data_IF_844126277683
#
_entry.id   IF_844126277683
#
_cell.length_a   1.000
_cell.length_b   1.000
_cell.length_c   1.000
_cell.angle_alpha   90.00
_cell.angle_beta   90.00
_cell.angle_gamma   90.00
#
_symmetry.space_group_name_H-M   'P 1'
#
loop_
_entity.id
_entity.type
_entity.pdbx_description
1 polymer ?
#
# COMPACT_ATOMS: atom_id res chain seq x y z
N UNK A 1 -32.88 -9.23 -17.68
CA UNK A 1 -32.47 -8.25 -18.91
C UNK A 1 -30.93 -8.10 -18.40
N UNK A 2 -30.07 -8.95 -19.03
CA UNK A 2 -28.76 -8.68 -19.55
C UNK A 2 -28.35 -7.74 -20.31
N UNK A 3 -28.48 -6.22 -19.82
CA UNK A 3 -27.84 -5.20 -20.67
C UNK A 3 -26.42 -5.03 -21.00
N UNK A 4 -25.99 -5.15 -22.18
CA UNK A 4 -24.77 -5.02 -22.77
C UNK A 4 -24.21 -3.39 -22.49
N UNK A 5 -23.27 -3.42 -21.73
CA UNK A 5 -22.65 -2.04 -21.83
C UNK A 5 -22.63 -1.05 -22.45
N UNK A 6 -22.09 -1.79 -23.49
CA UNK A 6 -21.43 -0.93 -25.31
C UNK A 6 -22.54 0.37 -25.71
N UNK A 7 -23.85 0.44 -25.28
CA UNK A 7 -24.75 1.52 -25.56
C UNK A 7 -24.00 2.70 -24.58
N UNK A 8 -24.08 2.27 -23.37
CA UNK A 8 -23.63 3.22 -22.05
C UNK A 8 -22.46 3.78 -22.24
N UNK A 9 -21.66 2.65 -22.38
CA UNK A 9 -19.67 3.16 -23.07
C UNK A 9 -19.61 4.54 -24.05
N UNK A 10 -20.93 4.17 -25.02
CA UNK A 10 -20.92 5.35 -26.06
C UNK A 10 -21.46 6.25 -26.02
N UNK A 11 -22.78 6.19 -25.43
CA UNK A 11 -23.18 7.70 -24.74
C UNK A 11 -21.84 8.43 -23.67
N UNK A 12 -21.51 7.54 -22.67
CA UNK A 12 -20.58 8.30 -21.72
C UNK A 12 -19.40 8.73 -22.65
N UNK A 13 -18.93 8.22 -23.54
CA UNK A 13 -17.82 9.08 -24.35
C UNK A 13 -18.17 9.97 -25.40
N UNK A 14 -19.12 9.90 -25.87
CA UNK A 14 -19.88 11.35 -26.50
C UNK A 14 -20.24 12.51 -24.89
N UNK A 15 -20.45 12.19 -23.65
CA UNK A 15 -20.77 12.76 -22.87
C UNK A 15 -19.06 13.69 -22.41
N UNK A 16 -18.53 13.00 -22.61
CA UNK A 16 -17.21 13.43 -21.91
C UNK A 16 -16.57 14.75 -23.11
N UNK A 17 -16.92 14.83 -24.24
CA UNK A 17 -16.70 15.95 -25.41
C UNK A 17 -17.97 16.89 -24.98
N UNK A 18 -18.69 17.06 -24.39
CA UNK A 18 -20.05 17.87 -24.18
C UNK A 18 -19.00 18.61 -22.66
N UNK A 19 -18.97 19.99 -22.87
CA UNK A 19 -18.98 21.44 -22.29
C UNK A 19 -19.61 21.53 -21.00
N UNK A 20 -19.92 19.90 -20.32
CA UNK A 20 -21.27 19.66 -18.94
C UNK A 20 -20.33 19.04 -17.96
N UNK A 21 -19.40 19.28 -17.12
CA UNK A 21 -18.64 19.01 -15.83
C UNK A 21 -19.75 17.97 -15.34
N UNK A 22 -20.43 18.24 -14.96
CA UNK A 22 -21.52 17.96 -13.97
C UNK A 22 -22.10 16.35 -14.87
N UNK A 23 -22.45 16.34 -16.24
CA UNK A 23 -23.15 15.22 -16.62
C UNK A 23 -22.26 14.22 -17.11
N UNK A 24 -20.42 14.69 -17.39
CA UNK A 24 -19.23 14.15 -17.31
C UNK A 24 -19.60 13.19 -15.88
N UNK A 25 -19.66 13.67 -14.53
CA UNK A 25 -19.15 13.23 -13.72
C UNK A 25 -19.94 12.17 -12.73
N UNK A 26 -21.21 12.76 -13.31
CA UNK A 26 -22.48 11.38 -13.30
C UNK A 26 -22.41 10.43 -13.98
N UNK A 27 -22.22 10.70 -15.04
CA UNK A 27 -21.63 9.30 -15.89
C UNK A 27 -20.28 8.61 -15.40
N UNK A 28 -19.16 9.21 -15.03
CA UNK A 28 -18.39 8.47 -14.45
C UNK A 28 -18.64 7.72 -13.20
N UNK A 29 -19.50 8.28 -12.58
CA UNK A 29 -19.93 7.94 -11.40
C UNK A 29 -20.76 6.33 -11.18
N UNK A 30 -21.82 7.00 -12.47
CA UNK A 30 -22.62 5.39 -12.78
C UNK A 30 -21.75 4.66 -13.23
N UNK A 31 -20.73 4.96 -14.36
CA UNK A 31 -19.90 3.72 -14.71
C UNK A 31 -19.41 2.98 -13.28
N UNK A 32 -19.08 3.93 -12.28
CA UNK A 32 -17.96 3.65 -11.21
C UNK A 32 -19.24 2.15 -10.66
N UNK A 33 -20.45 2.40 -10.05
CA UNK A 33 -21.38 2.09 -9.33
C UNK A 33 -21.91 0.61 -10.40
N UNK A 34 -21.44 0.53 -11.72
CA UNK A 34 -21.57 -0.11 -12.37
C UNK A 34 -20.70 -1.53 -12.44
N UNK A 35 -20.13 -0.84 -12.11
CA UNK A 35 -18.66 -1.76 -12.14
C UNK A 35 -18.50 -2.80 -10.71
N UNK A 36 -18.78 -1.94 -9.81
CA UNK A 36 -18.81 -2.03 -8.07
C UNK A 36 -19.69 -3.28 -8.00
N UNK A 37 -20.94 -2.93 -8.40
CA UNK A 37 -22.10 -3.48 -8.21
C UNK A 37 -22.85 -4.67 -9.10
N UNK A 38 -21.71 -5.31 -9.80
CA UNK A 38 -21.63 -6.44 -10.60
C UNK A 38 -21.65 -7.42 -10.13
N UNK A 39 -22.15 -8.56 -10.46
CA UNK A 39 -22.31 -10.01 -9.77
C UNK A 39 -21.34 -10.58 -10.27
N UNK A 40 -19.78 -11.41 -10.01
CA UNK A 40 -19.22 -12.33 -10.18
C UNK A 40 -19.80 -13.18 -11.58
N UNK A 41 -20.51 -13.67 -11.52
CA UNK A 41 -21.04 -14.44 -12.75
C UNK A 41 -21.63 -14.33 -13.75
N UNK A 42 -22.00 -12.83 -13.62
CA UNK A 42 -22.32 -12.27 -15.53
C UNK A 42 -21.27 -11.20 -15.62
N UNK A 43 -20.55 -11.41 -17.20
CA UNK A 43 -20.07 -10.67 -18.12
C UNK A 43 -20.00 -9.61 -18.04
N UNK A 44 -19.61 -8.28 -17.42
CA UNK A 44 -20.24 -7.50 -18.14
C UNK A 44 -19.67 -7.02 -19.48
N UNK A 45 -18.65 -6.97 -19.95
CA UNK A 45 -17.88 -7.14 -21.17
C UNK A 45 -17.76 -7.81 -21.71
N UNK A 46 -18.41 -8.24 -22.85
CA UNK A 46 -18.91 -9.48 -23.51
C UNK A 46 -17.94 -9.70 -24.38
N UNK A 47 -17.44 -8.94 -24.81
CA UNK A 47 -16.06 -9.07 -26.35
C UNK A 47 -14.82 -8.13 -25.79
N UNK A 48 -13.42 -8.05 -26.08
CA UNK A 48 -12.04 -7.39 -26.03
C UNK A 48 -12.69 -5.88 -26.68
N UNK A 49 -13.72 -6.02 -28.15
CA UNK A 49 -13.63 -4.30 -28.56
C UNK A 49 -14.25 -3.51 -27.50
N UNK A 50 -15.22 -3.66 -26.88
CA UNK A 50 -16.05 -3.61 -25.72
C UNK A 50 -15.39 -2.75 -24.40
N UNK A 51 -14.34 -3.72 -24.07
CA UNK A 51 -13.58 -3.68 -23.20
C UNK A 51 -12.50 -2.37 -23.58
N UNK A 52 -11.72 -2.60 -24.81
CA UNK A 52 -11.12 -1.53 -25.16
C UNK A 52 -11.66 -0.35 -25.35
N UNK A 53 -12.84 -0.18 -25.48
CA UNK A 53 -13.68 1.31 -25.64
C UNK A 53 -13.83 1.78 -23.92
N UNK A 54 -13.61 0.88 -23.36
CA UNK A 54 -14.43 1.00 -22.00
C UNK A 54 -12.86 1.66 -21.40
N UNK A 55 -11.97 1.43 -21.80
CA UNK A 55 -10.30 1.57 -21.31
C UNK A 55 -9.86 2.74 -21.74
N UNK A 56 -10.24 3.06 -23.20
CA UNK A 56 -10.35 4.26 -23.95
C UNK A 56 -11.18 5.60 -23.20
N UNK A 57 -12.73 5.50 -23.15
CA UNK A 57 -13.11 6.17 -22.26
C UNK A 57 -13.08 6.93 -21.20
N UNK A 58 -12.12 5.77 -20.12
CA UNK A 58 -11.89 6.33 -19.06
C UNK A 58 -10.22 6.90 -19.34
N UNK A 59 -9.28 6.27 -19.88
CA UNK A 59 -8.20 7.37 -20.23
C UNK A 59 -8.59 8.67 -20.71
N UNK A 60 -9.48 9.24 -21.32
CA UNK A 60 -9.71 10.13 -21.93
C UNK A 60 -10.02 10.90 -20.53
N UNK A 61 -11.23 10.49 -20.14
CA UNK A 61 -11.61 10.74 -18.93
C UNK A 61 -10.28 11.32 -17.60
N UNK A 62 -9.64 10.43 -17.21
CA UNK A 62 -7.93 10.81 -16.63
C UNK A 62 -7.81 11.56 -17.17
N UNK A 63 -7.07 11.69 -18.37
CA UNK A 63 -6.50 13.21 -18.96
C UNK A 63 -6.97 14.20 -18.79
N UNK A 64 -8.84 14.44 -18.48
CA UNK A 64 -9.22 15.60 -18.38
C UNK A 64 -8.73 16.62 -17.58
N UNK A 65 -8.74 17.77 -17.85
CA UNK A 65 -7.89 18.85 -17.06
C UNK A 65 -8.87 19.88 -16.22
N UNK A 66 -10.02 19.11 -15.98
CA UNK A 66 -10.52 19.03 -14.58
C UNK A 66 -10.53 18.05 -13.84
N UNK A 67 -10.04 18.39 -13.03
CA UNK A 67 -9.85 17.44 -11.51
C UNK A 67 -10.72 16.82 -11.03
N UNK A 68 -11.82 17.15 -10.89
CA UNK A 68 -13.05 16.47 -10.66
C UNK A 68 -13.79 15.46 -11.30
N UNK A 69 -13.70 15.66 -12.87
CA UNK A 69 -14.13 14.66 -13.69
C UNK A 69 -12.77 13.51 -13.62
N UNK A 70 -11.69 13.58 -13.43
CA UNK A 70 -10.33 12.71 -13.73
C UNK A 70 -10.51 11.87 -12.44
N UNK A 71 -10.94 12.88 -11.03
CA UNK A 71 -11.06 11.84 -9.76
C UNK A 71 -12.13 10.98 -10.14
N UNK A 72 -12.99 11.19 -10.68
CA UNK A 72 -14.37 9.79 -10.76
C UNK A 72 -14.00 9.27 -11.85
N UNK A 73 -13.55 9.38 -13.10
CA UNK A 73 -12.55 8.47 -13.72
C UNK A 73 -11.64 7.39 -13.05
N UNK A 74 -11.00 7.93 -11.89
CA UNK A 74 -9.82 6.60 -11.53
C UNK A 74 -10.71 6.54 -10.59
N UNK A 75 -11.62 6.34 -9.74
CA UNK A 75 -12.43 5.32 -8.75
C UNK A 75 -12.91 4.44 -10.02
N UNK A 76 -13.86 4.84 -10.89
CA UNK A 76 -14.06 3.80 -12.01
C UNK A 76 -13.03 3.06 -12.70
N UNK A 77 -11.54 3.53 -12.36
CA UNK A 77 -10.56 2.26 -12.85
C UNK A 77 -10.15 1.49 -11.54
N UNK A 78 -10.05 2.01 -10.67
CA UNK A 78 -10.02 1.59 -9.38
C UNK A 78 -11.30 -0.13 -9.45
N UNK A 79 -12.43 0.11 -9.56
CA UNK A 79 -13.68 -0.63 -9.90
C UNK A 79 -13.54 -1.72 -11.10
N UNK A 80 -12.64 -0.95 -12.52
CA UNK A 80 -12.90 -1.99 -13.32
C UNK A 80 -11.54 -3.34 -13.15
N UNK A 81 -10.58 -2.53 -12.48
CA UNK A 81 -9.09 -3.63 -12.00
C UNK A 81 -9.54 -5.17 -10.60
N UNK A 82 -10.51 -5.27 -11.42
CA UNK A 82 -11.21 -6.78 -10.59
C UNK A 82 -11.03 -7.42 -11.63
N UNK A 83 -10.66 -9.41 -11.05
CA UNK A 83 -10.42 -10.26 -11.93
C UNK A 83 -11.61 -10.70 -12.56
N UNK A 84 -12.90 -10.55 -12.08
CA UNK A 84 -14.29 -10.76 -13.00
C UNK A 84 -14.36 -10.23 -14.04
N UNK A 85 -13.97 -8.93 -14.31
CA UNK A 85 -14.41 -7.98 -15.36
C UNK A 85 -12.88 -7.74 -16.12
N UNK A 86 -11.90 -8.65 -16.04
CA UNK A 86 -10.66 -8.98 -16.83
C UNK A 86 -10.85 -10.11 -17.46
N UNK A 87 -11.05 -11.41 -17.03
CA UNK A 87 -11.02 -12.59 -16.95
C UNK A 87 -11.43 -13.49 -18.43
N UNK A 88 -11.26 -12.56 -19.67
CA UNK A 88 -11.97 -13.17 -20.62
C UNK A 88 -10.27 -13.04 -21.74
N UNK A 89 -9.53 -14.15 -21.71
CA UNK A 89 -8.59 -14.19 -22.64
C UNK A 89 -8.58 -14.31 -23.89
N UNK A 90 -7.45 -13.43 -24.44
CA UNK A 90 -6.56 -13.19 -23.96
C UNK A 90 -6.40 -11.84 -23.22
N UNK A 91 -6.06 -11.98 -22.44
CA UNK A 91 -5.62 -10.60 -21.05
C UNK A 91 -4.99 -9.96 -21.54
N UNK A 92 -5.48 -8.46 -21.96
CA UNK A 92 -5.39 -7.11 -22.22
C UNK A 92 -4.04 -6.57 -21.51
N UNK A 93 -2.88 -6.80 -21.04
CA UNK A 93 -2.17 -6.38 -20.21
C UNK A 93 -1.30 -5.36 -20.44
N UNK A 94 -0.97 -5.22 -21.61
CA UNK A 94 -0.85 -3.54 -22.26
C UNK A 94 -1.71 -2.62 -22.11
N UNK A 95 -3.56 -2.81 -22.01
CA UNK A 95 -4.22 -2.13 -21.77
C UNK A 95 -4.47 -1.54 -20.53
N UNK A 96 -3.90 -2.44 -19.67
CA UNK A 96 -3.97 -2.01 -17.78
C UNK A 96 -2.25 -1.60 -17.67
N UNK A 97 -1.38 -1.58 -18.23
CA UNK A 97 -0.32 -0.82 -18.30
C UNK A 97 -0.31 0.66 -18.69
N UNK A 98 -0.55 0.84 -19.53
CA UNK A 98 -1.22 2.21 -19.91
C UNK A 98 -1.97 3.06 -19.17
N UNK A 99 -3.00 2.11 -18.96
CA UNK A 99 -4.31 2.87 -18.03
C UNK A 99 -3.76 2.90 -16.31
N UNK A 100 -2.59 2.57 -15.86
CA UNK A 100 -1.76 2.75 -14.47
C UNK A 100 -1.20 3.49 -14.84
N UNK A 101 -0.32 3.39 -15.98
CA UNK A 101 1.05 4.40 -16.08
C UNK A 101 0.01 5.71 -16.15
N UNK A 102 -0.71 5.98 -16.89
CA UNK A 102 -1.60 7.35 -17.56
C UNK A 102 -1.90 8.38 -15.88
N UNK A 103 -2.79 7.33 -14.74
CA UNK A 103 -3.21 7.77 -13.59
C UNK A 103 -2.08 8.19 -12.79
N UNK A 104 -0.81 7.07 -12.71
CA UNK A 104 -0.23 7.90 -12.02
C UNK A 104 1.38 9.37 -12.88
N UNK A 105 1.51 9.14 -13.95
CA UNK A 105 1.66 10.47 -14.47
C UNK A 105 0.90 11.63 -14.15
N UNK A 106 -0.28 11.86 -13.80
CA UNK A 106 -1.43 12.44 -13.73
C UNK A 106 -1.32 12.91 -12.51
N UNK A 107 -0.72 12.07 -11.57
CA UNK A 107 -0.55 12.78 -10.55
C UNK A 107 0.84 13.26 -10.00
N UNK A 108 2.20 13.82 -11.10
CA UNK A 108 2.84 14.92 -11.25
C UNK A 108 2.65 16.25 -11.69
N UNK A 109 1.56 15.98 -12.39
CA UNK A 109 1.31 17.08 -13.17
C UNK A 109 0.07 18.54 -12.34
N UNK A 110 -0.30 17.54 -10.88
CA UNK A 110 -0.96 18.28 -10.41
C UNK A 110 -0.06 18.63 -8.99
N UNK A 111 -0.18 20.33 -9.05
CA UNK A 111 0.44 20.86 -8.36
C UNK A 111 0.43 20.36 -6.86
N UNK A 112 0.87 19.82 -6.15
CA UNK A 112 0.83 20.28 -4.77
C UNK A 112 0.94 21.40 -4.16
N UNK A 113 -0.41 21.69 -3.45
CA UNK A 113 -0.50 22.82 -2.51
C UNK A 113 0.69 23.31 -1.79
N UNK A 114 1.13 25.33 -1.98
CA UNK A 114 1.78 25.67 -1.52
C UNK A 114 0.87 25.87 0.10
N UNK A 115 0.88 25.83 1.16
CA UNK A 115 0.70 26.24 2.29
C UNK A 115 1.42 27.17 3.01
N UNK A 116 1.79 28.04 2.19
CA UNK A 116 2.13 29.35 2.72
C UNK A 116 0.66 29.81 3.70
N UNK A 117 0.73 29.51 4.93
CA UNK A 117 -0.43 30.84 5.96
C UNK A 117 -1.61 29.87 6.53
N UNK A 118 -1.58 29.52 7.34
CA UNK A 118 -2.78 28.72 8.63
C UNK A 118 -4.14 29.16 7.39
N UNK A 119 -4.76 28.04 7.71
CA UNK A 119 -5.84 27.51 7.69
C UNK A 119 -6.09 26.48 8.11
N UNK A 120 -6.66 26.17 9.47
CA UNK A 120 -6.96 25.20 10.08
C UNK A 120 -8.22 24.36 9.85
N UNK A 121 -8.02 22.69 9.57
CA UNK A 121 -9.16 21.85 9.49
C UNK A 121 -9.78 21.52 8.17
N UNK A 122 -9.56 20.13 8.30
CA UNK A 122 -11.01 19.06 7.60
C UNK A 122 -11.20 18.99 6.18
N UNK A 123 -10.54 19.62 5.55
CA UNK A 123 -10.91 19.01 3.64
C UNK A 123 -9.81 18.63 3.03
N UNK A 124 -10.13 17.12 3.02
CA UNK A 124 -9.28 16.78 1.93
C UNK A 124 -9.22 17.70 0.83
N UNK A 125 -7.71 18.17 0.14
CA UNK A 125 -8.07 18.90 -1.18
C UNK A 125 -8.35 17.48 -2.15
N UNK A 126 -8.60 18.30 -3.64
CA UNK A 126 -8.98 17.15 -4.42
C UNK A 126 -7.92 16.28 -4.61
N UNK A 127 -6.40 16.94 -4.82
CA UNK A 127 -5.46 16.47 -5.51
C UNK A 127 -4.68 15.37 -4.76
N UNK A 128 -5.23 15.13 -3.10
CA UNK A 128 -4.99 14.46 -2.11
C UNK A 128 -5.63 13.27 -2.50
N UNK A 129 -6.86 13.56 -2.59
CA UNK A 129 -8.20 12.18 -3.26
C UNK A 129 -7.58 11.63 -3.95
N UNK A 130 -7.45 11.92 -5.50
CA UNK A 130 -6.51 11.97 -6.35
C UNK A 130 -5.58 10.99 -6.43
N UNK A 131 -4.69 11.35 -5.30
CA UNK A 131 -3.28 10.66 -5.19
C UNK A 131 -3.80 9.16 -4.26
N UNK A 132 -4.61 9.71 -3.32
CA UNK A 132 -5.10 8.42 -2.65
C UNK A 132 -6.16 6.98 -3.60
N UNK A 133 -7.06 7.56 -4.20
CA UNK A 133 -7.48 6.64 -5.27
C UNK A 133 -6.18 6.29 -6.51
N UNK A 134 -5.85 7.03 -6.83
CA UNK A 134 -4.30 6.26 -8.22
C UNK A 134 -3.50 5.21 -7.23
N UNK A 135 -3.13 5.53 -6.22
CA UNK A 135 -2.67 4.26 -5.52
C UNK A 135 -3.48 3.03 -5.16
N UNK A 136 -4.32 3.29 -5.25
CA UNK A 136 -5.54 2.19 -4.78
C UNK A 136 -5.79 1.41 -6.31
N UNK A 137 -5.90 2.51 -7.53
CA UNK A 137 -6.01 1.67 -8.42
C UNK A 137 -4.43 0.77 -8.85
N UNK A 138 -3.03 1.10 -8.63
CA UNK A 138 -2.24 0.76 -8.28
C UNK A 138 -2.09 -0.71 -7.65
N UNK A 139 -2.39 -0.20 -6.45
CA UNK A 139 -2.83 -1.85 -5.64
C UNK A 139 -3.66 -2.46 -6.23
N UNK A 140 -4.62 -2.72 -6.53
CA UNK A 140 -5.63 -3.22 -7.43
C UNK A 140 -4.64 -4.07 -8.61
N UNK A 141 -3.95 -2.98 -9.21
CA UNK A 141 -3.49 -4.00 -10.36
C UNK A 141 -2.14 -4.86 -9.74
N UNK A 142 -1.60 -4.70 -8.67
CA UNK A 142 -0.91 -5.56 -7.73
C UNK A 142 -1.52 -6.76 -7.43
N UNK A 143 -2.78 -6.63 -6.81
CA UNK A 143 -3.58 -7.49 -6.83
C UNK A 143 -3.86 -8.46 -7.48
N UNK A 144 -4.23 -7.82 -8.83
CA UNK A 144 -4.74 -8.43 -9.72
C UNK A 144 -3.42 -9.84 -10.52
N UNK A 145 -2.29 -9.05 -10.25
CA UNK A 145 -1.31 -9.70 -10.53
C UNK A 145 -0.52 -10.89 -10.16
N UNK A 146 -0.58 -11.16 -8.66
CA UNK A 146 -1.16 -12.46 -7.27
C UNK A 146 -2.30 -13.36 -8.02
N UNK A 147 -3.51 -12.61 -8.12
CA UNK A 147 -4.79 -13.53 -8.69
C UNK A 147 -4.34 -14.38 -9.77
N UNK A 148 -3.71 -13.81 -10.68
CA UNK A 148 -3.31 -14.48 -12.02
C UNK A 148 -2.23 -15.21 -12.10
N UNK A 149 -1.22 -15.05 -10.84
CA UNK A 149 -0.25 -16.36 -11.16
C UNK A 149 -1.04 -17.50 -10.42
N UNK A 150 -2.27 -18.16 -10.09
CA UNK A 150 -3.05 -19.11 -9.59
C UNK A 150 -3.56 -19.58 -10.90
N UNK A 151 -3.57 -18.87 -11.47
CA UNK A 151 -4.45 -18.93 -12.93
C UNK A 151 -3.68 -18.96 -14.20
N UNK A 152 -3.41 -20.20 -14.58
CA UNK A 152 -2.90 -21.05 -15.77
C UNK A 152 -3.03 -20.09 -17.10
N UNK A 153 -4.58 -19.68 -17.42
CA UNK A 153 -4.72 -19.20 -18.53
C UNK A 153 -4.48 -17.70 -18.48
N UNK A 154 -4.47 -17.20 -18.01
CA UNK A 154 -3.89 -15.95 -17.19
C UNK A 154 -2.52 -15.75 -17.68
N UNK A 155 -1.70 -16.60 -16.99
CA UNK A 155 -0.34 -16.42 -17.08
C UNK A 155 0.48 -15.95 -18.60
N UNK A 156 0.13 -16.82 -19.70
CA UNK A 156 0.45 -16.98 -21.08
C UNK A 156 -1.00 -16.52 -21.91
N UNK A 157 -1.21 -15.91 -22.44
CA UNK A 157 -1.94 -16.14 -23.70
C UNK A 157 -1.17 -16.96 -24.60
N UNK A 158 -2.76 -18.15 -24.58
CA UNK A 158 -2.68 -19.36 -25.29
C UNK A 158 -2.49 -19.68 -27.27
N UNK A 159 -2.07 -18.42 -27.47
CA UNK A 159 -2.31 -17.65 -28.90
C UNK A 159 -0.94 -17.05 -29.61
N UNK A 160 -0.08 -17.10 -28.82
CA UNK A 160 1.06 -16.16 -29.36
C UNK A 160 2.20 -17.30 -30.34
N UNK A 161 2.37 -16.48 -31.48
CA UNK A 161 2.91 -17.89 -32.35
C UNK A 161 4.44 -17.93 -31.70
N UNK A 162 5.01 -18.81 -31.96
CA UNK A 162 6.18 -19.52 -31.31
C UNK A 162 7.25 -18.87 -31.24
N UNK A 163 7.50 -17.78 -32.39
CA UNK A 163 8.09 -16.73 -32.39
C UNK A 163 7.71 -15.37 -32.46
N UNK A 164 6.84 -14.42 -32.06
CA UNK A 164 6.61 -13.67 -31.29
C UNK A 164 7.00 -13.42 -29.71
N UNK A 165 7.93 -12.57 -29.53
CA UNK A 165 7.44 -11.70 -28.31
C UNK A 165 6.08 -10.99 -27.45
N UNK A 166 5.89 -12.74 -26.80
CA UNK A 166 4.32 -12.69 -26.01
C UNK A 166 4.90 -11.01 -25.22
N UNK A 167 4.38 -9.93 -26.22
CA UNK A 167 4.16 -9.00 -25.25
C UNK A 167 3.31 -8.87 -24.12
N UNK A 168 2.19 -9.25 -24.22
CA UNK A 168 1.20 -9.35 -23.16
C UNK A 168 0.94 -10.76 -21.88
N UNK A 169 2.36 -11.06 -21.26
CA UNK A 169 1.74 -11.91 -20.80
C UNK A 169 2.41 -11.39 -18.87
N UNK A 170 1.98 -12.36 -18.16
CA UNK A 170 1.93 -11.85 -16.47
C UNK A 170 3.45 -11.10 -16.08
N UNK A 171 4.06 -12.03 -16.44
CA UNK A 171 5.96 -11.96 -16.17
C UNK A 171 5.53 -10.19 -16.54
N UNK A 172 5.80 -9.79 -18.14
CA UNK A 172 6.15 -8.57 -18.57
C UNK A 172 5.00 -7.73 -17.50
N UNK A 173 3.49 -7.90 -17.53
CA UNK A 173 2.95 -6.96 -16.27
C UNK A 173 3.43 -7.13 -14.84
N UNK A 174 4.20 -7.74 -15.10
CA UNK A 174 4.64 -7.61 -12.94
C UNK A 174 6.00 -6.79 -13.12
N UNK A 175 6.55 -7.15 -13.99
CA UNK A 175 7.68 -6.34 -14.17
C UNK A 175 7.46 -4.66 -14.69
N UNK A 176 6.40 -4.39 -15.04
CA UNK A 176 6.22 -2.78 -15.37
C UNK A 176 5.68 -2.63 -13.78
N UNK A 177 4.83 -3.08 -13.33
CA UNK A 177 4.08 -3.16 -11.85
C UNK A 177 5.06 -2.37 -11.17
N UNK A 178 6.46 -3.41 -11.00
CA UNK A 178 7.27 -3.04 -10.41
C UNK A 178 8.35 -2.17 -10.91
N UNK A 179 9.15 -1.72 -12.09
CA UNK A 179 9.25 -0.55 -13.09
C UNK A 179 8.73 0.85 -12.13
N UNK A 180 6.96 1.07 -12.13
CA UNK A 180 6.35 2.07 -12.22
C UNK A 180 6.40 2.72 -10.52
N UNK A 181 6.16 1.68 -10.13
CA UNK A 181 6.46 1.30 -8.36
C UNK A 181 7.68 2.53 -8.75
N UNK A 182 8.57 2.05 -8.50
CA UNK A 182 10.21 2.62 -8.70
C UNK A 182 10.28 4.01 -9.37
N UNK A 183 9.72 4.38 -10.07
CA UNK A 183 9.84 5.58 -10.86
C UNK A 183 9.11 6.64 -10.96
N UNK A 184 7.81 5.92 -10.35
CA UNK A 184 6.45 6.81 -10.05
C UNK A 184 6.20 6.64 -8.65
N UNK A 185 5.70 5.63 -8.13
CA UNK A 185 4.78 5.23 -6.73
C UNK A 185 5.75 6.04 -5.61
N UNK A 186 6.86 5.59 -5.57
CA UNK A 186 7.92 5.91 -5.12
C UNK A 186 8.50 7.58 -4.81
N UNK A 187 8.66 7.97 -5.86
CA UNK A 187 9.37 9.03 -5.97
C UNK A 187 8.01 10.46 -5.51
N UNK A 188 6.64 10.13 -5.95
CA UNK A 188 5.06 11.04 -5.47
C UNK A 188 4.63 10.50 -4.11
N UNK A 189 5.08 9.05 -3.59
CA UNK A 189 4.34 9.23 -1.99
C UNK A 189 6.09 9.78 -1.06
N UNK A 190 6.34 10.06 -1.85
CA UNK A 190 7.83 10.46 -0.84
C UNK A 190 8.08 12.14 -1.09
N UNK A 191 7.70 12.84 -2.44
CA UNK A 191 7.72 14.12 -2.63
C UNK A 191 6.26 14.40 -1.54
N UNK A 192 5.14 13.34 -1.57
CA UNK A 192 3.92 14.21 -0.78
C UNK A 192 3.97 14.06 1.04
N UNK A 193 4.89 13.16 0.96
CA UNK A 193 5.16 12.91 2.40
C UNK A 193 5.83 13.81 3.35
N UNK A 194 6.91 14.40 2.37
CA UNK A 194 7.70 15.89 3.10
C UNK A 194 7.28 16.52 3.56
N UNK A 195 5.62 17.58 2.96
CA UNK A 195 5.14 18.02 3.22
C UNK A 195 3.25 17.60 4.17
N UNK A 196 3.23 16.67 4.14
CA UNK A 196 2.17 16.27 5.15
C UNK A 196 2.24 14.59 5.48
N UNK A 197 1.96 14.58 6.35
CA UNK A 197 1.97 12.47 6.67
C UNK A 197 0.38 12.58 6.66
N UNK A 198 -0.01 11.89 5.84
CA UNK A 198 -1.52 10.86 5.71
C UNK A 198 -1.78 9.96 5.87
N UNK A 199 -2.09 9.14 7.05
CA UNK A 199 -2.10 7.81 7.66
C UNK A 199 -2.66 6.72 6.13
N UNK A 200 -3.83 7.12 5.75
CA UNK A 200 -4.44 6.62 4.65
C UNK A 200 -3.79 6.64 3.13
N UNK A 201 -2.70 7.53 2.73
CA UNK A 201 -2.37 7.66 1.31
C UNK A 201 -1.46 6.31 1.79
N UNK A 202 -0.57 6.55 2.88
CA UNK A 202 0.73 5.81 3.60
C UNK A 202 0.93 4.41 3.58
N UNK A 203 -1.05 4.32 4.38
CA UNK A 203 -1.17 2.95 4.25
C UNK A 203 -1.63 1.83 3.07
N UNK A 204 -1.94 2.31 2.08
CA UNK A 204 -2.98 2.42 0.66
C UNK A 204 -1.57 1.78 -0.37
N UNK A 205 -0.28 2.77 0.02
CA UNK A 205 0.80 2.35 -0.78
C UNK A 205 1.72 1.31 -0.28
N UNK A 206 1.76 1.71 0.98
CA UNK A 206 2.40 -0.15 1.65
C UNK A 206 1.72 -1.06 1.33
N UNK A 207 0.80 -1.01 1.37
CA UNK A 207 -0.49 -2.44 1.10
C UNK A 207 -0.17 -2.63 -0.68
N UNK A 208 -0.15 -1.50 -1.09
CA UNK A 208 0.56 -2.13 -2.87
C UNK A 208 1.72 -2.68 -2.98
N UNK A 209 3.06 -2.20 -1.84
CA UNK A 209 4.06 -2.71 -2.15
C UNK A 209 4.51 -3.92 -2.10
N UNK A 210 3.54 -4.38 -0.24
CA UNK A 210 3.23 -5.59 0.31
C UNK A 210 2.60 -7.12 -0.80
N UNK A 211 1.87 -6.08 -1.56
CA UNK A 211 0.70 -7.67 -2.82
C UNK A 211 2.35 -7.18 -3.46
N UNK A 212 2.70 -6.46 -4.43
CA UNK A 212 3.66 -6.49 -5.44
C UNK A 212 4.81 -7.45 -5.00
N UNK A 213 5.40 -7.34 -4.18
CA UNK A 213 6.87 -8.30 -3.60
C UNK A 213 6.07 -9.63 -3.14
N UNK A 214 4.38 -9.99 -2.85
CA UNK A 214 4.43 -11.27 -3.38
C UNK A 214 4.20 -12.01 -4.81
N UNK A 215 4.01 -10.78 -5.49
CA UNK A 215 4.00 -11.28 -7.11
C UNK A 215 5.05 -11.34 -7.01
N UNK A 216 6.47 -10.79 -6.88
CA UNK A 216 7.85 -11.00 -7.44
C UNK A 216 8.69 -10.96 -5.73
N UNK A 217 8.99 -12.38 -5.36
CA UNK A 217 10.10 -12.35 -4.80
C UNK A 217 11.50 -12.10 -4.54
N UNK A 218 11.70 -12.67 -5.44
CA UNK A 218 13.41 -12.25 -6.25
C UNK A 218 14.23 -10.60 -6.44
N UNK A 219 12.71 -9.79 -6.04
CA UNK A 219 12.99 -8.56 -6.44
C UNK A 219 13.06 -7.52 -4.77
N UNK A 220 12.45 -8.53 -3.73
CA UNK A 220 13.18 -8.06 -2.15
C UNK A 220 14.49 -7.26 -2.50
N UNK A 221 15.22 -8.19 -2.72
CA UNK A 221 16.70 -7.66 -2.42
C UNK A 221 17.02 -6.63 -3.82
N UNK A 222 17.04 -6.25 -4.40
CA UNK A 222 16.32 -5.06 -5.58
C UNK A 222 16.23 -3.81 -4.81
N UNK A 223 14.78 -4.13 -4.65
CA UNK A 223 13.83 -2.80 -4.05
C UNK A 223 14.57 -2.26 -2.30
N UNK A 224 14.99 -3.35 -1.46
CA UNK A 224 15.50 -3.26 -0.65
C UNK A 224 16.83 -2.65 -0.74
N UNK A 225 17.80 -2.93 -1.88
CA UNK A 225 19.06 -2.33 -2.01
C UNK A 225 18.58 -0.71 -2.70
N UNK A 226 17.54 -0.60 -3.68
CA UNK A 226 17.08 0.81 -4.13
C UNK A 226 16.48 1.61 -3.29
N UNK A 227 15.53 1.04 -2.13
CA UNK A 227 14.74 1.66 -1.25
C UNK A 227 15.96 2.74 -0.60
N UNK A 228 17.12 1.82 -0.33
CA UNK A 228 18.43 2.42 0.68
C UNK A 228 18.10 2.52 1.85
N UNK A 229 18.76 2.59 2.70
CA UNK A 229 18.54 2.77 4.10
C UNK A 229 17.88 4.00 4.14
N UNK A 230 18.36 5.20 3.44
CA UNK A 230 17.10 6.25 3.92
C UNK A 230 16.73 6.39 3.10
N UNK A 231 15.78 6.04 2.09
CA UNK A 231 13.94 5.94 1.91
C UNK A 231 13.01 4.87 2.56
N UNK A 232 14.14 3.57 3.28
CA UNK A 232 13.48 3.21 4.20
C UNK A 232 12.98 4.34 5.40
N UNK A 233 13.70 4.65 5.51
CA UNK A 233 14.34 5.62 6.96
C UNK A 233 12.85 6.39 6.68
N UNK A 234 13.30 7.32 5.61
CA UNK A 234 11.99 8.64 5.55
C UNK A 234 10.52 7.65 5.75
N UNK A 235 10.29 6.33 4.98
CA UNK A 235 9.40 5.69 5.25
C UNK A 235 8.96 5.05 6.30
N UNK A 236 9.49 4.94 7.09
CA UNK A 236 9.57 3.97 8.67
C UNK A 236 9.58 5.80 9.66
N UNK A 237 9.96 6.76 9.48
CA UNK A 237 9.40 7.93 9.90
C UNK A 237 8.16 8.40 9.60
N UNK A 238 7.47 8.14 8.70
CA UNK A 238 6.63 8.29 8.48
C UNK A 238 4.78 7.82 8.68
N UNK A 239 5.34 6.59 9.48
CA UNK A 239 4.20 5.25 9.33
C UNK A 239 3.61 5.85 10.64
N UNK A 240 2.65 5.95 10.61
CA UNK A 240 1.40 5.76 11.98
C UNK A 240 1.30 4.51 12.28
N UNK A 241 1.60 4.03 13.96
CA UNK A 241 0.71 2.76 14.22
C UNK A 241 -0.24 1.95 13.22
N UNK A 242 -0.97 2.80 12.89
CA UNK A 242 -2.34 2.47 12.48
C UNK A 242 -2.26 1.65 11.23
N UNK A 243 -0.80 1.61 10.18
CA UNK A 243 -0.86 0.84 9.31
C UNK A 243 -0.09 -0.42 9.58
N UNK A 244 0.21 -0.92 10.76
CA UNK A 244 1.12 -1.52 10.91
C UNK A 244 1.14 -3.25 10.49
N UNK A 245 0.44 -3.62 10.26
CA UNK A 245 0.18 -5.02 9.58
C UNK A 245 0.86 -4.84 8.07
N UNK A 246 0.33 -4.25 7.51
CA UNK A 246 0.84 -4.17 5.99
C UNK A 246 2.44 -3.22 5.80
N UNK A 247 2.87 -2.12 6.99
CA UNK A 247 3.73 -1.92 6.95
C UNK A 247 5.17 -2.73 7.71
N UNK A 248 4.90 -3.81 8.70
CA UNK A 248 5.06 -4.47 9.37
C UNK A 248 5.51 -6.00 8.50
N UNK A 249 4.64 -6.31 7.37
CA UNK A 249 4.79 -7.17 6.94
C UNK A 249 6.41 -6.75 5.56
N UNK A 250 5.90 -5.38 4.96
CA UNK A 250 6.88 -5.03 4.52
C UNK A 250 8.03 -5.05 4.63
N UNK A 251 8.69 -4.38 5.86
CA UNK A 251 9.92 -4.33 6.78
C UNK A 251 10.23 -5.86 6.98
N UNK A 252 9.42 -6.32 7.16
CA UNK A 252 9.42 -7.98 7.71
C UNK A 252 10.84 -8.43 6.29
N UNK A 253 9.70 -8.45 5.14
CA UNK A 253 10.79 -8.99 3.88
C UNK A 253 11.74 -7.98 3.64
N UNK A 254 11.92 -6.32 3.85
CA UNK A 254 13.20 -5.96 3.81
C UNK A 254 14.33 -5.76 4.70
N UNK A 255 13.94 -6.44 6.07
CA UNK A 255 14.67 -6.71 7.17
C UNK A 255 15.31 -8.37 6.91
N UNK A 256 14.20 -9.07 6.21
CA UNK A 256 14.60 -10.53 6.14
C UNK A 256 16.08 -10.57 5.42
N UNK A 257 16.19 -9.48 4.27
CA UNK A 257 17.39 -9.16 3.34
C UNK A 257 18.96 -8.88 4.44
N UNK A 258 18.35 -8.01 5.44
CA UNK A 258 19.53 -7.91 6.99
C UNK A 258 20.21 -8.11 7.29
N UNK A 259 18.93 -8.85 8.33
CA UNK A 259 18.90 -9.83 9.69
C UNK A 259 17.95 -10.94 9.62
N UNK A 260 18.93 -12.12 9.55
CA UNK A 260 17.33 -13.00 9.30
C UNK A 260 16.95 -13.55 10.97
N UNK A 261 17.63 -13.34 11.61
CA UNK A 261 17.25 -13.61 13.46
C UNK A 261 16.13 -12.85 13.86
N UNK A 262 15.95 -11.72 13.26
CA UNK A 262 15.31 -10.42 13.23
C UNK A 262 13.84 -10.48 12.52
N UNK A 263 14.08 -10.79 11.50
CA UNK A 263 13.10 -11.41 10.88
C UNK A 263 12.36 -12.69 10.89
N UNK A 264 12.49 -13.70 11.53
CA UNK A 264 12.19 -14.67 11.64
C UNK A 264 11.61 -14.58 13.08
N UNK A 265 11.44 -14.08 14.30
CA UNK A 265 10.72 -13.33 14.91
C UNK A 265 9.79 -12.26 15.16
N UNK A 266 10.05 -11.64 13.82
CA UNK A 266 9.11 -10.63 13.39
C UNK A 266 7.87 -11.11 12.51
N UNK A 267 8.34 -12.43 11.47
CA UNK A 267 7.37 -13.03 10.87
C UNK A 267 6.14 -13.68 11.81
N UNK A 268 6.84 -13.98 12.71
CA UNK A 268 5.64 -14.94 13.80
C UNK A 268 4.89 -14.04 14.12
N UNK A 269 5.52 -13.02 15.35
CA UNK A 269 4.85 -12.09 15.91
C UNK A 269 3.51 -11.28 15.36
N UNK A 270 3.90 -10.50 14.53
CA UNK A 270 3.47 -9.23 13.76
C UNK A 270 1.94 -9.70 13.54
N UNK A 271 1.93 -10.64 12.93
CA UNK A 271 0.13 -10.88 12.51
C UNK A 271 -0.93 -11.17 13.69
N UNK A 272 0.04 -11.23 14.88
CA UNK A 272 -0.62 -11.21 16.20
C UNK A 272 -0.63 -9.99 16.94
N UNK A 273 0.39 -8.51 15.97
CA UNK A 273 0.34 -7.05 17.09
C UNK A 273 -0.45 -6.32 16.16
N UNK A 274 -2.07 -6.48 16.77
CA UNK A 274 -2.97 -5.68 16.00
C UNK A 274 -3.64 -4.77 16.86
N UNK A 275 -2.80 -3.93 17.26
CA UNK A 275 -2.92 -3.04 19.08
C UNK A 275 -1.81 -1.71 18.64
N UNK A 276 -3.76 -0.96 19.37
CA UNK A 276 -3.39 0.76 19.40
C UNK A 276 -2.08 1.06 20.43
N UNK A 277 -1.39 2.27 20.32
CA UNK A 277 -0.25 2.10 20.93
C UNK A 277 -0.26 2.06 22.41
N UNK A 278 -1.58 2.85 23.03
CA UNK A 278 -1.77 2.27 23.89
C UNK A 278 -1.72 0.72 24.37
N UNK A 279 -2.42 -0.06 24.01
CA UNK A 279 -2.37 -1.14 23.75
C UNK A 279 -0.73 -2.09 23.60
N UNK A 280 -0.43 -1.58 23.10
CA UNK A 280 0.90 -2.17 22.63
C UNK A 280 1.92 -1.87 24.01
N UNK A 281 2.07 -0.56 24.41
CA UNK A 281 2.17 -0.05 26.00
C UNK A 281 1.75 -1.16 27.26
N UNK A 282 0.59 -1.32 27.24
CA UNK A 282 0.14 -2.27 27.98
C UNK A 282 0.64 -4.28 28.11
N UNK A 283 0.60 -4.20 26.91
CA UNK A 283 0.92 -5.58 26.10
C UNK A 283 2.38 -5.83 26.51
N UNK A 284 3.52 -4.44 26.23
CA UNK A 284 4.69 -4.56 27.07
C UNK A 284 5.23 -4.62 28.30
N UNK A 285 3.90 -4.00 28.93
CA UNK A 285 3.96 -3.83 30.70
C UNK A 285 3.45 -5.45 31.13
N UNK A 286 2.70 -6.10 30.42
CA UNK A 286 2.39 -7.29 30.71
C UNK A 286 2.94 -8.30 31.73
N UNK A 287 2.79 -8.96 32.66
CA UNK A 287 3.56 -9.85 33.54
C UNK A 287 3.29 -11.08 33.64
N UNK A 288 3.87 -12.24 32.27
CA UNK A 288 3.31 -13.27 31.85
C UNK A 288 2.86 -14.42 33.34
N UNK A 289 2.53 -15.11 33.41
CA UNK A 289 1.98 -16.09 34.45
C UNK A 289 3.20 -16.73 35.05
N UNK A 290 3.66 -16.59 36.36
CA UNK A 290 4.93 -17.26 36.61
C UNK A 290 5.34 -18.28 36.78
N UNK A 291 4.21 -19.18 36.60
CA UNK A 291 3.96 -20.85 36.28
C UNK A 291 4.81 -21.30 35.37
N UNK A 292 4.31 -20.56 34.30
CA UNK A 292 4.91 -20.45 32.75
C UNK A 292 5.34 -19.45 32.00
N UNK A 293 7.02 -20.04 31.35
CA UNK A 293 7.67 -19.03 30.31
C UNK A 293 6.17 -18.85 29.31
N UNK A 294 5.35 -17.89 29.15
CA UNK A 294 4.70 -17.51 27.57
C UNK A 294 5.42 -17.09 26.43
N UNK A 295 5.96 -17.90 25.88
CA UNK A 295 6.94 -17.83 24.34
C UNK A 295 6.48 -16.90 23.59
N UNK A 296 5.10 -17.06 23.15
CA UNK A 296 4.12 -16.29 22.42
C UNK A 296 4.35 -14.75 22.99
N UNK A 297 3.96 -14.51 24.08
CA UNK A 297 3.68 -13.20 24.51
C UNK A 297 4.85 -12.52 25.18
N UNK A 298 6.24 -13.49 24.96
CA UNK A 298 7.61 -12.93 25.11
C UNK A 298 7.66 -12.05 23.66
N UNK A 299 7.89 -13.02 22.67
CA UNK A 299 8.68 -13.13 21.12
C UNK A 299 7.69 -11.95 21.02
N UNK A 300 6.51 -11.40 20.87
CA UNK A 300 5.40 -10.30 20.88
C UNK A 300 6.13 -9.07 21.66
N UNK A 301 6.75 -9.03 23.03
CA UNK A 301 7.36 -7.96 23.57
C UNK A 301 8.62 -7.40 22.84
N UNK A 302 9.21 -8.71 23.03
CA UNK A 302 10.59 -8.54 21.76
C UNK A 302 10.54 -7.66 20.93
N UNK A 303 9.28 -8.36 19.79
CA UNK A 303 9.18 -7.29 18.84
C UNK A 303 8.50 -5.77 18.82
N UNK A 304 7.81 -5.48 19.72
CA UNK A 304 7.66 -4.27 20.41
C UNK A 304 8.55 -2.94 20.49
N UNK A 305 9.53 -4.02 21.32
CA UNK A 305 10.64 -3.00 21.96
C UNK A 305 11.43 -3.01 20.88
N UNK A 306 11.88 -3.83 19.71
CA UNK A 306 12.69 -3.51 18.23
C UNK A 306 11.45 -2.65 17.35
N UNK A 307 10.50 -2.83 17.42
CA UNK A 307 10.06 -1.91 16.60
C UNK A 307 9.89 -0.22 17.08
N UNK A 308 10.25 -0.08 18.84
CA UNK A 308 9.68 1.16 19.23
C UNK A 308 11.80 1.75 19.22
N UNK A 309 12.57 0.91 19.53
CA UNK A 309 14.05 1.04 19.03
C UNK A 309 13.94 1.48 17.69
N UNK A 310 12.86 1.10 16.43
CA UNK A 310 13.24 1.50 14.98
C UNK A 310 12.87 3.25 15.01
N UNK A 311 11.88 3.24 15.26
CA UNK A 311 10.84 4.27 15.54
C UNK A 311 11.89 5.37 16.33
N UNK A 312 11.96 5.54 17.91
CA UNK A 312 13.11 6.23 17.94
C UNK A 312 14.49 6.80 17.86
N UNK A 313 14.79 5.91 16.95
CA UNK A 313 16.25 5.71 16.18
C UNK A 313 16.10 6.55 15.08
N UNK A 314 14.84 7.08 14.64
CA UNK A 314 14.35 7.47 13.56
C UNK A 314 14.08 8.62 14.00
N UNK A 315 13.56 9.63 15.24
CA UNK A 315 12.80 10.50 16.04
C UNK A 315 11.29 10.52 15.99
N UNK A 316 10.75 9.29 16.09
CA UNK A 316 9.55 8.85 15.48
C UNK A 316 9.38 8.67 16.94
N UNK A 317 8.36 10.01 17.65
CA UNK A 317 8.16 9.77 18.76
C UNK A 317 6.65 9.19 19.10
N UNK A 318 6.40 7.79 18.30
CA UNK A 318 5.27 7.38 18.14
C UNK A 318 4.30 7.12 19.87
N UNK A 319 5.07 6.73 21.10
CA UNK A 319 4.42 6.86 22.26
C UNK A 319 5.42 8.02 23.06
N UNK A 320 4.86 8.33 24.31
CA UNK A 320 5.17 9.59 25.00
C UNK A 320 6.58 8.91 26.00
N UNK A 321 7.72 9.15 26.20
CA UNK A 321 8.44 8.64 26.87
C UNK A 321 8.60 8.03 27.94
N UNK A 322 7.75 9.30 28.85
CA UNK A 322 7.33 8.51 30.26
C UNK A 322 6.81 7.38 30.06
N UNK A 323 5.71 7.20 29.52
CA UNK A 323 5.02 5.74 29.20
C UNK A 323 5.56 4.74 28.83
N UNK A 324 6.73 5.30 28.18
CA UNK A 324 7.55 3.79 27.55
C UNK A 324 8.83 3.39 28.48
N UNK A 325 8.79 4.23 28.91
CA UNK A 325 10.15 4.44 30.51
C UNK A 325 9.50 2.74 31.28
N UNK A 326 8.16 3.58 31.57
CA UNK A 326 7.37 3.05 32.87
C UNK A 326 7.10 1.75 31.86
N UNK A 327 6.51 1.49 30.83
CA UNK A 327 6.87 -0.03 30.10
C UNK A 327 8.07 -0.73 30.40
N UNK A 328 8.95 -0.45 29.34
CA UNK A 328 10.36 -0.69 29.63
C UNK A 328 10.60 -1.56 30.96
N UNK A 329 10.48 -0.59 31.64
CA UNK A 329 10.85 -0.92 33.51
C UNK A 329 10.10 -1.85 33.60
N UNK A 330 8.51 -2.09 33.73
CA UNK A 330 7.97 -3.36 34.37
C UNK A 330 8.75 -4.82 33.51
N UNK A 331 8.55 -4.07 31.68
CA UNK A 331 9.10 -5.39 31.18
C UNK A 331 10.66 -5.97 31.45
N UNK A 332 11.55 -5.04 32.06
CA UNK A 332 12.56 -5.90 32.64
C UNK A 332 12.60 -6.53 34.25
N UNK A 333 11.32 -5.74 35.17
CA UNK A 333 11.62 -6.79 35.87
C UNK A 333 10.59 -7.84 35.91
N UNK A 334 9.90 -8.01 34.94
CA UNK A 334 9.65 -9.64 34.37
C UNK A 334 10.31 -10.29 34.24
N UNK A 335 11.07 -9.94 33.40
CA UNK A 335 12.14 -10.79 32.89
C UNK A 335 13.05 -11.54 33.61
N UNK A 336 13.72 -10.31 34.55
CA UNK A 336 14.52 -10.71 36.18
C UNK A 336 13.73 -11.83 36.87
N UNK A 337 12.45 -11.54 37.30
CA UNK A 337 11.46 -12.59 38.17
C UNK A 337 11.04 -14.18 37.26
N UNK A 338 11.58 -14.03 35.93
CA UNK A 338 11.43 -14.71 35.11
C UNK A 338 12.96 -15.70 35.12
N UNK A 339 13.36 -14.85 34.97
CA UNK A 339 15.14 -15.62 34.43
C UNK A 339 15.30 -15.56 32.75
N UNK A 340 14.30 -14.93 32.27
CA UNK A 340 14.54 -14.67 30.96
C UNK A 340 15.85 -13.92 30.66
N UNK A 341 16.03 -14.58 29.18
CA UNK A 341 17.63 -13.97 28.72
C UNK A 341 17.27 -13.26 27.46
N UNK A 342 16.79 -12.13 26.73
CA UNK A 342 17.00 -11.61 25.71
C UNK A 342 18.04 -11.61 25.07
N UNK A 343 17.47 -11.52 23.96
CA UNK A 343 18.61 -11.60 23.00
C UNK A 343 19.50 -10.21 22.59
N UNK A 344 21.04 -10.64 22.20
CA UNK A 344 21.10 -9.17 22.46
C UNK A 344 21.08 -8.26 21.39
N UNK A 345 20.03 -8.06 20.10
CA UNK A 345 19.59 -7.10 19.53
C UNK A 345 18.66 -6.44 20.40
N UNK A 346 17.50 -7.25 21.46
CA UNK A 346 16.46 -6.69 22.06
C UNK A 346 17.43 -5.80 23.09
N UNK A 347 18.32 -6.24 23.91
CA UNK A 347 18.94 -5.72 24.78
C UNK A 347 19.69 -4.55 24.15
N UNK A 348 20.12 -4.41 22.97
CA UNK A 348 20.80 -2.73 22.38
C UNK A 348 19.22 -2.14 22.25
N UNK A 349 18.04 -2.92 22.02
CA UNK A 349 17.30 -1.94 21.69
C UNK A 349 16.52 -1.19 23.05
N UNK A 350 16.26 -1.87 24.00
CA UNK A 350 16.31 -1.36 25.39
C UNK A 350 17.10 -0.16 25.60
N UNK A 351 18.18 -0.78 26.34
CA UNK A 351 19.00 0.40 26.73
C UNK A 351 19.26 1.64 25.22
N UNK A 352 19.13 1.87 24.22
CA UNK A 352 18.66 2.61 23.41
C UNK A 352 17.35 3.17 23.67
N UNK A 353 16.36 3.08 23.96
CA UNK A 353 15.38 3.32 24.87
C UNK A 353 15.19 3.94 25.85
N UNK A 354 15.89 2.75 26.77
CA UNK A 354 15.84 4.10 28.30
C UNK A 354 16.92 5.07 28.11
N UNK A 355 17.81 5.35 27.39
CA UNK A 355 18.64 6.37 27.05
C UNK A 355 18.03 7.37 27.04
N UNK A 356 17.32 7.10 25.50
CA UNK A 356 16.26 8.42 25.36
C UNK A 356 15.27 9.14 26.38
N UNK A 357 14.21 8.29 26.59
CA UNK A 357 13.63 8.05 27.63
C UNK A 357 14.25 9.59 29.25
N UNK A 358 15.23 8.75 29.47
CA UNK A 358 15.71 9.10 30.39
C UNK A 358 16.19 10.67 30.23
N UNK A 359 16.76 10.92 29.17
CA UNK A 359 17.78 12.25 28.82
C UNK A 359 16.17 13.18 28.73
N UNK A 360 15.19 12.81 28.47
CA UNK A 360 14.35 13.69 28.27
C UNK A 360 12.99 14.27 29.43
N UNK A 361 13.50 13.04 30.67
CA UNK A 361 13.01 13.46 31.75
C UNK A 361 13.71 14.53 32.63
N UNK A 362 14.72 14.48 32.53
CA UNK A 362 16.05 15.37 33.20
C UNK A 362 15.70 16.92 32.40
N UNK A 363 15.25 17.02 31.40
CA UNK A 363 15.01 18.03 30.66
C UNK A 363 13.84 18.65 31.10
#
# INVERSE_FOLDING_TARGET
MVGCIEPFIKSLKETLHLNNIELQKQGLLLFTEILKKQPEEIKLFTNIATFKDAVSVLMEAVKCPVIEVASEAVKAVTAILRKDHLSFPPIQYGQLENLIETILMRCNDLPLDHQGGRCKNTVISQQTQFLQNALESFRNACSLAVQYQKDPLAQKNTFTAPNSENIDTLKRFSEFLLWISDSLCIPLVMKYSERAIRPGIMEVFISALSILFNVMPDMHERLSIKMGKERIRILSQKICLCAVQAFLTFLVHVFFVIDQEISELLWKTLPLLNFSTLESLRLLSETPDPLYLNETLRNQQYSLLFLFYLAFSHEDRIVPEADLFSAISSFLLSVEDQGDCPPPYIVKAILYLLAICHCSMIM
#
